data_IF_740034002104
#
_entry.id   IF_740034002104
#
_cell.length_a   1.000
_cell.length_b   1.000
_cell.length_c   1.000
_cell.angle_alpha   90.00
_cell.angle_beta   90.00
_cell.angle_gamma   90.00
#
_symmetry.space_group_name_H-M   'P 1'
#
loop_
_entity.id
_entity.type
_entity.pdbx_description
1 polymer ?
#
# COMPACT_ATOMS: atom_id res chain seq x y z
N UNK A 1 -1.22 -0.36 -4.05
CA UNK A 1 -1.48 -0.14 -3.02
C UNK A 1 -1.92 -1.82 -2.39
N UNK A 2 -1.81 -2.56 -1.05
CA UNK A 2 -1.82 -3.49 -0.48
C UNK A 2 -3.21 -3.26 0.06
N UNK A 3 -3.98 -4.37 0.07
CA UNK A 3 -5.27 -4.39 0.77
C UNK A 3 -5.65 -5.83 1.63
N UNK A 4 -6.54 -5.85 2.46
CA UNK A 4 -7.16 -6.87 3.33
C UNK A 4 -8.69 -6.91 3.58
N UNK A 5 -9.20 -7.57 2.67
CA UNK A 5 -10.25 -8.48 2.68
C UNK A 5 -10.69 -10.09 3.50
N UNK A 6 -11.66 -9.63 4.43
CA UNK A 6 -12.72 -11.43 5.04
C UNK A 6 -13.27 -11.32 3.96
N UNK A 7 -13.09 -12.59 3.10
CA UNK A 7 -14.25 -13.20 2.35
C UNK A 7 -15.70 -13.23 3.09
N UNK A 8 -16.97 -13.72 2.11
CA UNK A 8 -18.21 -13.43 2.44
C UNK A 8 -18.54 -15.04 3.65
N UNK A 9 -18.08 -16.22 3.22
CA UNK A 9 -17.97 -17.25 3.63
C UNK A 9 -17.06 -17.51 4.97
N UNK A 10 -15.96 -16.65 5.08
CA UNK A 10 -15.57 -16.87 6.52
C UNK A 10 -16.02 -17.58 7.39
N UNK A 11 -15.47 -18.90 8.04
CA UNK A 11 -16.03 -19.36 9.06
C UNK A 11 -15.23 -18.56 10.25
N UNK A 12 -14.49 -17.83 10.62
CA UNK A 12 -13.52 -17.28 11.50
C UNK A 12 -13.90 -15.75 11.39
N UNK A 13 -15.21 -15.27 11.01
CA UNK A 13 -15.05 -13.88 10.48
C UNK A 13 -15.00 -13.12 11.76
N UNK A 14 -14.96 -13.30 12.91
CA UNK A 14 -14.64 -12.02 14.09
C UNK A 14 -13.37 -12.75 14.24
N UNK A 15 -12.78 -13.22 14.28
CA UNK A 15 -11.40 -13.42 14.42
C UNK A 15 -10.89 -12.74 13.22
N UNK A 16 -10.94 -12.83 12.12
CA UNK A 16 -10.28 -12.26 10.88
C UNK A 16 -10.33 -10.70 11.22
N UNK A 17 -11.71 -9.79 11.48
CA UNK A 17 -11.73 -9.24 11.91
C UNK A 17 -10.59 -8.44 13.20
N UNK A 18 -10.51 -9.19 14.60
CA UNK A 18 -9.52 -8.97 14.93
C UNK A 18 -8.03 -8.90 14.73
N UNK A 19 -7.36 -9.75 13.75
CA UNK A 19 -6.73 -9.62 13.19
C UNK A 19 -6.58 -8.80 12.46
N UNK A 20 -7.61 -7.70 11.28
CA UNK A 20 -7.56 -6.90 10.63
C UNK A 20 -7.07 -5.41 11.83
N UNK A 21 -8.00 -5.43 12.83
CA UNK A 21 -7.78 -4.42 14.02
C UNK A 21 -6.41 -4.71 14.44
N UNK A 22 -5.55 -5.47 14.64
CA UNK A 22 -4.46 -5.54 15.37
C UNK A 22 -3.30 -4.84 14.05
N UNK A 23 -3.92 -5.71 12.88
CA UNK A 23 -2.65 -5.34 11.83
C UNK A 23 -2.76 -3.61 11.50
N UNK A 24 -3.69 -3.28 11.29
CA UNK A 24 -3.79 -1.59 11.41
C UNK A 24 -3.74 -0.39 12.72
N UNK A 25 -3.23 -1.55 13.80
CA UNK A 25 -3.21 -0.61 14.68
C UNK A 25 -1.67 0.21 14.54
N UNK A 26 -1.85 1.68 15.20
CA UNK A 26 -0.56 2.44 15.29
C UNK A 26 1.23 1.86 15.56
N UNK A 27 1.36 0.75 16.72
CA UNK A 27 2.28 0.43 16.74
C UNK A 27 2.63 -0.58 15.67
N UNK A 28 1.86 -1.45 15.32
CA UNK A 28 1.97 -2.63 14.00
C UNK A 28 2.03 -1.88 12.91
N UNK A 29 1.29 -1.01 12.51
CA UNK A 29 1.49 -0.08 11.32
C UNK A 29 2.74 0.45 11.21
N UNK A 30 3.69 1.08 12.59
CA UNK A 30 4.86 1.44 12.50
C UNK A 30 6.02 0.33 12.18
N UNK A 31 5.40 -0.50 12.84
CA UNK A 31 6.97 -1.68 12.71
C UNK A 31 6.81 -2.08 11.49
N UNK A 32 6.13 -2.79 10.47
CA UNK A 32 5.71 -2.92 9.27
C UNK A 32 6.05 -1.83 8.53
N UNK A 33 5.95 -0.22 8.11
CA UNK A 33 6.28 0.35 8.01
C UNK A 33 7.94 0.04 7.66
N UNK A 34 8.35 0.27 8.67
CA UNK A 34 10.18 0.11 8.89
C UNK A 34 10.75 -1.15 8.24
N UNK A 35 10.17 -2.24 8.47
CA UNK A 35 10.45 -3.80 8.27
C UNK A 35 10.20 -3.78 6.80
N UNK A 36 9.08 -3.33 6.07
CA UNK A 36 8.64 -3.48 4.78
C UNK A 36 8.79 -3.31 3.61
N UNK A 37 9.62 -1.40 4.37
CA UNK A 37 9.39 -0.29 3.09
C UNK A 37 8.14 -0.20 2.38
N UNK A 38 7.16 -0.04 3.65
CA UNK A 38 5.52 0.05 3.00
C UNK A 38 4.93 1.15 3.92
N UNK A 39 3.85 2.33 3.28
CA UNK A 39 3.90 3.33 3.67
C UNK A 39 2.55 2.93 4.15
N UNK A 40 2.51 3.15 5.79
CA UNK A 40 1.74 3.23 7.14
C UNK A 40 -0.12 3.48 6.40
N UNK A 41 -1.17 2.96 6.70
CA UNK A 41 -2.27 3.33 6.24
C UNK A 41 -2.90 3.91 7.30
N UNK A 42 -2.31 3.77 9.02
CA UNK A 42 -2.63 4.20 9.84
C UNK A 42 -1.96 5.90 10.12
N UNK A 43 -2.69 6.82 10.21
CA UNK A 43 -2.09 8.66 10.21
C UNK A 43 -1.57 8.21 11.87
N UNK A 44 -1.96 7.35 12.57
CA UNK A 44 -0.84 7.79 14.12
C UNK A 44 0.44 6.94 13.85
N UNK A 45 0.35 6.21 13.25
CA UNK A 45 1.88 5.20 12.75
C UNK A 45 2.86 6.50 13.11
N UNK A 46 3.99 6.49 13.78
CA UNK A 46 4.43 7.18 14.04
C UNK A 46 6.22 6.34 13.66
N UNK A 47 6.79 6.13 12.05
CA UNK A 47 7.89 6.40 11.56
C UNK A 47 9.01 6.38 11.43
N UNK A 48 10.53 6.06 12.04
CA UNK A 48 11.67 6.82 11.78
C UNK A 48 11.93 7.65 11.09
N UNK A 49 13.11 9.09 11.04
CA UNK A 49 12.78 9.77 9.65
C UNK A 49 13.57 9.26 8.66
N UNK A 50 14.46 8.46 8.76
CA UNK A 50 14.90 7.76 8.14
C UNK A 50 14.29 6.92 7.07
N UNK A 51 13.07 6.05 8.02
CA UNK A 51 12.23 5.25 7.47
C UNK A 51 11.18 6.44 6.58
N UNK A 52 11.00 7.56 6.88
CA UNK A 52 9.86 8.45 6.41
C UNK A 52 10.55 9.17 5.15
N UNK A 53 11.92 8.79 5.07
CA UNK A 53 12.53 9.24 3.89
C UNK A 53 12.54 8.90 1.93
N UNK A 54 12.23 7.43 2.73
CA UNK A 54 11.96 6.11 1.47
C UNK A 54 10.81 5.49 1.33
N UNK A 55 9.59 6.14 1.91
CA UNK A 55 7.91 5.90 2.26
C UNK A 55 7.11 7.27 1.42
N UNK A 56 5.77 6.81 0.89
CA UNK A 56 4.89 8.06 1.08
C UNK A 56 4.03 8.25 2.14
N UNK A 57 4.70 9.08 3.02
CA UNK A 57 4.42 9.21 3.86
C UNK A 57 4.09 10.71 4.86
N UNK A 58 3.10 11.12 5.55
CA UNK A 58 2.53 12.08 5.90
C UNK A 58 1.30 12.87 5.05
N UNK A 59 0.17 13.61 5.48
CA UNK A 59 -0.64 13.87 4.79
C UNK A 59 -0.54 14.51 4.01
N UNK A 60 0.90 15.88 3.71
CA UNK A 60 1.17 16.57 2.55
C UNK A 60 1.04 15.74 1.42
N UNK A 61 2.31 14.35 1.61
CA UNK A 61 2.58 13.95 0.94
C UNK A 61 1.21 12.51 0.17
N UNK A 62 0.57 12.57 0.98
CA UNK A 62 -0.54 11.37 0.57
C UNK A 62 -1.60 12.85 -0.16
N UNK A 63 -1.95 13.71 -0.04
CA UNK A 63 -2.38 14.92 -1.06
C UNK A 63 -1.85 15.07 -2.42
N UNK A 64 -0.62 15.06 -2.08
CA UNK A 64 0.40 15.26 -3.06
C UNK A 64 0.07 14.01 -4.68
N UNK A 65 -0.63 12.71 -4.15
CA UNK A 65 -0.39 11.98 -4.98
C UNK A 65 -1.12 11.89 -6.02
N UNK A 66 -1.12 11.61 -7.40
CA UNK A 66 -1.70 12.09 -8.50
C UNK A 66 -1.72 9.77 -8.62
N UNK A 67 -3.14 9.89 -8.54
CA UNK A 67 -3.96 8.73 -9.17
C UNK A 67 -4.16 8.40 -10.51
N UNK A 68 -3.63 7.65 -11.33
CA UNK A 68 -3.87 7.51 -13.02
C UNK A 68 -5.08 6.64 -13.21
N UNK A 69 -5.68 7.08 -13.73
CA UNK A 69 -7.64 6.32 -13.50
C UNK A 69 -7.34 5.40 -14.16
N UNK A 70 -8.45 4.57 -14.33
CA UNK A 70 -7.72 2.59 -14.31
C UNK A 70 -8.53 2.28 -15.85
N UNK A 71 -9.41 2.93 -15.89
CA UNK A 71 -9.67 2.86 -17.58
C UNK A 71 -8.00 3.31 -18.39
N UNK A 72 -7.15 4.47 -18.14
CA UNK A 72 -6.08 5.47 -19.05
C UNK A 72 -4.99 3.91 -18.69
N UNK A 73 -5.31 3.08 -17.22
CA UNK A 73 -3.75 2.23 -16.86
C UNK A 73 -4.39 0.80 -17.81
N UNK A 74 -5.56 0.18 -18.56
CA UNK A 74 -5.85 -0.65 -19.04
C UNK A 74 -5.78 -0.39 -20.49
N UNK A 75 -6.26 0.85 -20.88
CA UNK A 75 -6.22 1.48 -21.99
C UNK A 75 -4.67 1.11 -23.08
N UNK A 76 -3.84 1.39 -21.72
CA UNK A 76 -2.23 1.88 -22.39
C UNK A 76 -1.16 0.33 -21.83
N UNK A 77 -1.81 -0.30 -20.87
CA UNK A 77 -0.99 -1.21 -20.06
C UNK A 77 -0.33 -2.12 -21.44
N UNK A 78 -0.57 -2.30 -22.54
CA UNK A 78 -0.23 -3.33 -23.30
C UNK A 78 0.78 -2.73 -24.36
N UNK A 79 0.54 -1.34 -24.46
CA UNK A 79 2.12 -0.28 -24.77
C UNK A 79 2.82 0.23 -23.76
N UNK A 80 2.48 0.12 -22.48
CA UNK A 80 3.47 0.60 -21.51
C UNK A 80 4.79 -1.11 -21.64
N UNK A 81 4.44 -2.02 -21.39
CA UNK A 81 4.59 -3.27 -20.98
C UNK A 81 5.36 -3.77 -22.82
N UNK A 82 4.73 -3.62 -23.60
CA UNK A 82 5.86 -3.73 -24.82
C UNK A 82 7.05 -2.59 -24.79
N UNK A 83 6.68 -1.41 -24.29
CA UNK A 83 7.99 -0.43 -24.59
C UNK A 83 9.20 -0.87 -23.26
N UNK A 84 8.60 -1.14 -21.89
CA UNK A 84 9.68 -1.88 -20.86
C UNK A 84 10.40 -3.09 -21.57
N UNK A 85 9.31 -3.65 -22.14
CA UNK A 85 10.27 -4.81 -22.68
C UNK A 85 10.92 -4.65 -23.37
N UNK A 86 11.11 -3.83 -24.59
CA UNK A 86 11.86 -3.79 -25.53
C UNK A 86 13.50 -2.65 -24.79
N UNK A 87 13.01 -1.98 -24.21
CA UNK A 87 13.70 -0.88 -23.54
C UNK A 87 14.84 -0.99 -22.22
N UNK A 88 14.04 -1.73 -21.73
CA UNK A 88 14.96 -2.09 -20.04
C UNK A 88 14.67 -3.66 -19.88
N UNK A 89 13.62 -4.10 -20.33
CA UNK A 89 13.81 -5.86 -20.13
C UNK A 89 14.27 -6.91 -20.96
N UNK A 90 15.54 -6.39 -21.21
CA UNK A 90 16.77 -7.42 -21.99
C UNK A 90 17.60 -7.61 -20.91
#
# INVERSE_FOLDING_TARGET
MNVMIVTKNSKNRDLALQFMDFWLSADTQAKLAEALIDSPANSKAKVSEAAAKNLTYGEETAKSLKLIPSATSLDNRAGWLKSWNEKVGQ
#
